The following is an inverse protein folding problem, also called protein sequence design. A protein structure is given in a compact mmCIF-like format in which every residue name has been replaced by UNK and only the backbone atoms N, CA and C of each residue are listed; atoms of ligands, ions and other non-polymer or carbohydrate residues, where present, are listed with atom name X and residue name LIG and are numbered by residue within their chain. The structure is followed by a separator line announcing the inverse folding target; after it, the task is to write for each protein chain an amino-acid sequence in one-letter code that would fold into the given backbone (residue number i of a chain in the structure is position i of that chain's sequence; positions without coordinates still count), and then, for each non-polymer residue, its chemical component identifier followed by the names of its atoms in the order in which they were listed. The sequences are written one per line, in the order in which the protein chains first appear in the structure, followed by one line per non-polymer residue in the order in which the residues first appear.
data_IF_681143649623
#
_entry.id   IF_681143649623
#
_cell.length_a   1.000
_cell.length_b   1.000
_cell.length_c   1.000
_cell.angle_alpha   90.00
_cell.angle_beta   90.00
_cell.angle_gamma   90.00
#
_symmetry.space_group_name_H-M   'P 1'
#
loop_
_entity.id
_entity.type
_entity.pdbx_description
1 polymer ?
#
# COMPACT_ATOMS: atom_id res chain seq x y z
N UNK A 1 -12.50 12.99 4.71
CA UNK A 1 -12.45 12.47 3.19
C UNK A 1 -13.49 11.43 2.86
N UNK A 2 -13.86 12.19 1.40
CA UNK A 2 -15.07 11.64 1.22
C UNK A 2 -15.70 9.72 1.16
N UNK A 3 -15.97 9.12 1.81
CA UNK A 3 -15.82 8.10 1.67
C UNK A 3 -17.18 7.60 2.40
N UNK A 4 -17.86 6.19 1.98
CA UNK A 4 -18.87 5.64 2.35
C UNK A 4 -18.39 4.85 3.61
N UNK A 5 -17.24 4.35 3.54
CA UNK A 5 -16.47 3.70 4.82
C UNK A 5 -15.99 4.99 5.81
N UNK A 6 -15.94 4.31 7.22
CA UNK A 6 -15.07 5.03 7.91
C UNK A 6 -13.55 4.95 7.78
N UNK A 7 -12.38 6.24 7.82
CA UNK A 7 -11.47 6.63 7.23
C UNK A 7 -11.15 6.79 9.15
N UNK A 8 -9.90 5.83 9.82
CA UNK A 8 -9.95 6.37 10.74
C UNK A 8 -8.25 6.03 10.98
N UNK A 9 -7.46 7.03 11.84
CA UNK A 9 -5.94 6.89 12.10
C UNK A 9 -6.17 6.06 13.10
N UNK A 10 -5.29 4.56 12.83
CA UNK A 10 -5.15 3.93 14.03
C UNK A 10 -4.59 3.95 15.52
N UNK A 11 -4.81 3.69 16.37
CA UNK A 11 -3.81 3.53 17.25
C UNK A 11 -2.66 2.65 17.52
N UNK A 12 -1.42 2.86 17.92
CA UNK A 12 -0.49 1.63 18.46
C UNK A 12 -1.28 0.34 19.22
N UNK A 13 -0.60 -0.75 18.16
CA UNK A 13 -1.35 -1.94 18.89
C UNK A 13 -2.83 -2.21 18.43
N UNK A 14 -3.04 -1.34 17.59
CA UNK A 14 -4.64 -1.58 17.56
C UNK A 14 -5.16 -2.83 16.29
N UNK A 15 -5.73 -3.74 17.10
CA UNK A 15 -6.04 -4.68 16.00
C UNK A 15 -6.99 -4.25 14.72
N UNK A 16 -6.23 -4.75 13.19
CA UNK A 16 -6.77 -4.95 11.95
C UNK A 16 -8.30 -5.41 11.82
N UNK A 17 -9.13 -4.74 11.44
CA UNK A 17 -10.41 -5.27 11.39
C UNK A 17 -11.03 -5.29 9.81
N UNK A 18 -11.53 -6.24 9.41
CA UNK A 18 -12.55 -6.31 8.18
C UNK A 18 -13.09 -5.10 7.60
N UNK A 19 -13.37 -4.74 6.78
CA UNK A 19 -14.34 -3.92 6.31
C UNK A 19 -13.90 -1.92 6.72
N UNK A 20 -12.61 -2.25 7.56
CA UNK A 20 -12.50 -0.39 7.45
C UNK A 20 -11.10 -0.07 6.67
N UNK A 21 -11.22 1.38 6.88
CA UNK A 21 -10.03 1.74 6.10
C UNK A 21 -8.77 2.67 7.06
N UNK A 22 -7.33 2.10 7.06
CA UNK A 22 -7.21 2.90 8.25
C UNK A 22 -5.90 4.17 7.32
N UNK A 23 -5.80 5.10 7.98
CA UNK A 23 -5.01 6.23 7.48
C UNK A 23 -3.72 6.10 8.25
N UNK A 24 -2.30 6.30 7.73
CA UNK A 24 -1.26 5.88 8.49
C UNK A 24 -0.89 7.82 8.89
N UNK A 25 -1.16 7.88 10.87
CA UNK A 25 -0.85 8.84 11.48
C UNK A 25 -0.18 9.62 10.82
N UNK A 26 -0.02 10.98 10.72
CA UNK A 26 1.09 11.85 10.71
C UNK A 26 2.54 11.80 11.15
N UNK A 27 3.77 11.76 10.92
CA UNK A 27 5.42 11.76 12.09
C UNK A 27 5.12 10.39 12.50
N UNK A 28 4.37 9.50 11.91
CA UNK A 28 4.39 8.00 12.42
C UNK A 28 5.03 6.97 11.46
N UNK A 29 5.55 6.27 11.52
CA UNK A 29 5.49 5.50 10.72
C UNK A 29 5.18 3.94 10.97
N UNK A 30 3.88 3.52 10.25
CA UNK A 30 2.57 2.80 10.14
C UNK A 30 3.44 1.74 9.93
N UNK A 31 3.08 0.08 10.55
CA UNK A 31 3.51 -0.88 10.20
C UNK A 31 2.85 -2.02 10.20
N UNK A 32 2.47 -3.08 9.87
CA UNK A 32 1.62 -4.25 10.67
C UNK A 32 2.63 -5.67 11.02
N UNK A 33 2.36 -5.89 12.05
CA UNK A 33 2.33 -7.11 13.21
C UNK A 33 2.44 -8.46 12.68
N UNK A 34 2.83 -9.47 13.02
CA UNK A 34 2.11 -11.10 12.92
C UNK A 34 0.91 -10.30 14.30
N UNK A 35 -0.24 -11.33 14.13
CA UNK A 35 -1.29 -11.05 14.83
C UNK A 35 -2.39 -9.75 13.95
N UNK A 36 -1.85 -8.94 13.12
CA UNK A 36 -3.36 -8.32 12.84
C UNK A 36 -3.10 -7.15 13.72
N UNK A 37 -1.68 -6.72 14.38
CA UNK A 37 -1.81 -5.07 14.90
C UNK A 37 -1.28 -4.47 14.29
N UNK A 38 -1.58 -3.18 14.38
CA UNK A 38 -0.62 -1.88 13.76
C UNK A 38 0.48 -1.45 14.74
N UNK A 39 1.35 -1.55 14.34
CA UNK A 39 2.78 -0.88 15.36
C UNK A 39 2.83 0.95 14.55
N UNK A 40 2.97 1.67 15.31
CA UNK A 40 3.60 2.91 15.02
C UNK A 40 4.62 3.47 15.69
N UNK A 41 5.98 3.45 14.98
CA UNK A 41 7.57 4.26 14.98
C UNK A 41 7.60 5.77 14.63
N UNK A 42 8.55 6.55 15.82
CA UNK A 42 8.99 7.65 15.43
C UNK A 42 10.55 7.54 14.75
N UNK A 43 11.05 6.55 14.28
CA UNK A 43 12.32 6.09 13.52
C UNK A 43 12.44 7.43 12.51
N UNK A 44 13.85 7.07 12.20
CA UNK A 44 14.11 8.01 11.18
C UNK A 44 13.55 7.83 9.73
N UNK A 45 13.63 9.39 9.27
CA UNK A 45 12.59 9.38 8.04
C UNK A 45 13.02 7.97 7.09
N UNK A 46 12.21 7.67 6.20
CA UNK A 46 12.86 6.84 5.08
C UNK A 46 12.24 7.27 4.05
N UNK A 47 13.42 7.58 2.95
CA UNK A 47 13.41 8.32 1.56
C UNK A 47 12.96 9.27 2.03
N UNK A 48 13.42 10.17 2.83
CA UNK A 48 13.06 11.50 3.64
C UNK A 48 11.45 11.78 3.66
N UNK A 49 10.39 10.58 4.18
CA UNK A 49 9.29 10.31 4.48
C UNK A 49 9.03 10.00 5.87
N UNK A 50 8.16 10.30 6.67
CA UNK A 50 7.66 9.84 8.11
C UNK A 50 5.77 10.38 7.85
N UNK A 51 5.33 9.25 7.32
CA UNK A 51 5.03 7.83 7.23
C UNK A 51 5.94 7.34 5.92
N UNK A 52 6.64 6.21 5.57
CA UNK A 52 7.17 5.94 4.65
C UNK A 52 5.90 4.65 3.81
N UNK A 53 5.81 4.83 2.87
CA UNK A 53 5.14 3.44 1.91
C UNK A 53 6.01 2.33 1.93
N UNK A 54 7.43 2.75 2.27
CA UNK A 54 8.06 0.95 2.12
C UNK A 54 7.82 0.34 3.28
N UNK A 55 8.00 1.09 4.32
CA UNK A 55 7.75 0.08 5.84
C UNK A 55 6.43 -0.19 6.17
N UNK A 56 5.46 0.35 5.91
CA UNK A 56 3.91 -0.40 5.53
C UNK A 56 4.07 -1.17 4.45
N UNK A 57 4.37 -1.34 2.80
CA UNK A 57 4.32 -2.44 2.28
C UNK A 57 4.92 -3.43 2.43
N UNK A 58 6.18 -3.24 2.94
CA UNK A 58 7.32 -4.29 3.20
C UNK A 58 6.70 -5.27 4.52
N UNK A 59 5.73 -4.47 5.69
CA UNK A 59 5.69 -5.74 7.02
C UNK A 59 4.62 -5.80 6.68
N UNK A 60 3.29 -5.28 5.74
CA UNK A 60 2.08 -5.95 5.26
C UNK A 60 2.91 -7.41 4.43
N UNK A 61 3.82 -7.15 3.70
CA UNK A 61 4.14 -8.23 2.59
C UNK A 61 4.86 -9.75 3.77
N UNK A 62 5.19 -9.20 4.61
CA UNK A 62 5.59 -10.34 5.47
C UNK A 62 4.44 -10.97 5.67
N UNK A 63 3.68 -10.22 6.29
CA UNK A 63 2.61 -10.50 7.45
C UNK A 63 1.67 -11.25 6.25
N UNK A 64 1.10 -11.07 5.35
CA UNK A 64 -0.04 -11.45 4.43
C UNK A 64 0.53 -11.95 3.11
N UNK A 65 1.94 -11.81 2.85
CA UNK A 65 1.86 -12.51 1.90
C UNK A 65 1.10 -13.05 0.73
N UNK A 66 1.27 -13.47 -0.06
CA UNK A 66 0.00 -14.04 -0.92
C UNK A 66 -1.52 -13.58 -1.31
N UNK A 67 -1.50 -13.56 0.18
CA UNK A 67 -2.86 -12.96 0.65
C UNK A 67 -3.16 -11.27 0.59
N UNK A 68 -1.82 -10.46 0.05
CA UNK A 68 -1.99 -8.95 0.25
C UNK A 68 -2.05 -8.66 -1.72
N UNK A 69 -2.69 -7.48 -1.54
CA UNK A 69 -2.97 -6.73 -3.15
C UNK A 69 -2.16 -5.51 -2.53
N UNK A 70 -1.29 -5.39 -3.06
CA UNK A 70 -0.06 -3.62 -3.06
C UNK A 70 -1.00 -2.57 -4.13
N UNK A 71 -1.09 -1.57 -3.38
CA UNK A 71 -1.37 -0.66 -5.24
C UNK A 71 -0.49 0.26 -4.50
N UNK A 72 0.04 0.88 -5.68
CA UNK A 72 0.79 2.33 -5.57
C UNK A 72 0.46 2.91 -6.45
N UNK A 73 0.13 3.85 -6.08
CA UNK A 73 -0.59 5.78 -6.96
C UNK A 73 0.72 6.54 -7.19
N UNK A 74 0.20 7.75 -7.86
CA UNK A 74 1.12 8.62 -8.21
C UNK A 74 1.61 9.14 -7.14
N UNK A 75 3.49 10.07 -7.26
CA UNK A 75 3.83 10.12 -6.53
C UNK A 75 5.35 10.74 -6.80
N UNK A 76 5.86 11.19 -6.02
CA UNK A 76 6.57 12.76 -6.40
C UNK A 76 8.16 11.80 -6.14
N UNK A 77 8.33 10.75 -5.18
CA UNK A 77 9.75 9.93 -4.98
C UNK A 77 9.62 8.41 -5.29
N UNK A 78 10.61 7.76 -4.32
CA UNK A 78 10.52 6.25 -5.07
C UNK A 78 10.19 5.63 -3.69
N UNK A 79 9.34 6.22 -2.92
CA UNK A 79 8.92 5.73 -1.60
C UNK A 79 7.48 4.53 -1.69
N UNK A 80 7.70 3.37 -1.43
CA UNK A 80 6.80 2.32 -1.83
C UNK A 80 7.10 1.73 -3.47
N UNK A 81 8.44 1.96 -3.96
CA UNK A 81 8.77 1.03 -4.88
C UNK A 81 9.40 -0.78 -4.37
N UNK A 82 10.27 -0.65 -3.37
CA UNK A 82 11.20 -1.27 -2.51
C UNK A 82 9.82 -2.39 -1.98
N UNK A 83 8.62 -1.39 -1.42
CA UNK A 83 7.69 -2.17 -0.68
C UNK A 83 7.00 -3.15 -1.62
N UNK A 84 6.69 -2.21 -3.04
CA UNK A 84 6.30 -2.96 -4.00
C UNK A 84 6.85 -4.22 -4.67
N UNK A 85 7.88 -4.60 -4.80
CA UNK A 85 9.18 -5.87 -4.81
C UNK A 85 9.11 -6.72 -3.86
N UNK A 86 8.83 -6.13 -2.38
CA UNK A 86 9.08 -6.75 -1.65
C UNK A 86 7.19 -7.89 -1.00
N UNK A 87 6.46 -6.98 -1.90
CA UNK A 87 5.30 -7.64 -2.51
C UNK A 87 5.11 -8.89 -3.12
N UNK A 88 5.72 -8.92 -4.51
CA UNK A 88 6.24 -9.54 -5.43
C UNK A 88 6.93 -10.74 -5.31
N UNK A 89 8.06 -10.43 -4.22
CA UNK A 89 8.82 -11.64 -3.54
C UNK A 89 8.15 -12.23 -2.77
N UNK A 90 7.25 -12.15 -2.47
CA UNK A 90 6.35 -12.71 -1.29
C UNK A 90 5.11 -13.62 -1.97
N UNK A 91 4.54 -13.20 -3.40
CA UNK A 91 3.89 -14.13 -3.99
C UNK A 91 2.46 -13.18 -3.61
N UNK A 92 2.20 -11.69 -3.05
CA UNK A 92 1.55 -10.98 -3.06
C UNK A 92 1.19 -10.05 -4.82
N UNK A 93 -0.02 -10.07 -5.13
CA UNK A 93 -0.24 -9.27 -6.21
C UNK A 93 0.04 -7.34 -6.14
N UNK A 94 0.39 -7.23 -7.22
CA UNK A 94 0.72 -5.93 -7.17
C UNK A 94 0.27 -5.37 -8.48
N UNK A 95 -0.02 -4.31 -7.81
CA UNK A 95 -0.91 -2.60 -8.86
C UNK A 95 -0.50 -1.33 -9.03
N UNK A 96 0.15 -1.27 -9.80
CA UNK A 96 0.71 0.20 -9.90
C UNK A 96 -0.27 1.26 -11.06
N UNK A 97 -0.30 2.60 -10.35
CA UNK A 97 -1.28 3.72 -11.17
C UNK A 97 -0.29 3.51 -12.98
N UNK A 98 -0.99 3.68 -14.02
CA UNK A 98 -0.97 3.51 -15.28
C UNK A 98 0.01 5.24 -15.14
N UNK A 99 1.29 5.34 -15.33
CA UNK A 99 2.24 6.55 -15.52
C UNK A 99 1.63 7.77 -16.33
N UNK A 100 1.25 7.36 -17.21
CA UNK A 100 0.91 8.42 -18.18
C UNK A 100 -0.63 8.99 -17.98
N UNK A 101 -1.52 8.49 -16.87
CA UNK A 101 -2.36 9.58 -16.04
C UNK A 101 -2.21 9.66 -14.68
N UNK A 102 -0.55 9.49 -14.34
CA UNK A 102 -0.15 10.01 -13.14
C UNK A 102 0.65 11.53 -13.24
N UNK A 103 0.03 12.51 -12.12
CA UNK A 103 0.27 13.92 -12.09
C UNK A 103 1.56 13.85 -11.47
N UNK A 104 2.33 12.90 -11.04
CA UNK A 104 3.54 12.94 -10.46
C UNK A 104 4.26 10.99 -10.78
N UNK A 105 4.59 10.87 -11.70
CA UNK A 105 4.52 9.44 -12.18
C UNK A 105 6.14 8.66 -11.98
N UNK A 106 6.79 9.70 -10.89
CA UNK A 106 8.13 9.24 -10.24
C UNK A 106 7.72 7.93 -9.74
N UNK A 107 6.91 7.99 -8.68
CA UNK A 107 6.91 6.69 -7.58
C UNK A 107 6.56 5.40 -8.60
N UNK A 108 5.26 5.19 -9.43
CA UNK A 108 4.95 4.38 -10.45
C UNK A 108 6.36 3.96 -10.88
N UNK A 109 7.00 5.10 -11.96
CA UNK A 109 8.36 4.55 -12.67
C UNK A 109 9.39 3.81 -12.09
N UNK A 110 9.41 4.07 -10.59
CA UNK A 110 10.23 4.05 -10.09
C UNK A 110 9.72 2.15 -9.32
N UNK A 111 8.84 1.65 -9.25
CA UNK A 111 8.24 0.03 -8.89
C UNK A 111 8.53 -0.73 -9.93
N UNK A 112 7.93 -0.25 -11.08
CA UNK A 112 8.32 -0.53 -12.46
C UNK A 112 9.84 -1.02 -12.64
N UNK A 113 10.80 0.12 -12.38
CA UNK A 113 11.96 -0.38 -12.65
C UNK A 113 12.94 -1.53 -12.00
N UNK A 114 11.93 -1.39 -10.36
CA UNK A 114 12.64 -2.63 -9.68
C UNK A 114 11.93 -3.89 -9.41
N UNK A 115 10.65 -4.08 -10.63
CA UNK A 115 10.17 -5.41 -9.91
C UNK A 115 9.31 -5.62 -11.42
N UNK A 116 9.02 -6.66 -11.16
CA UNK A 116 7.53 -7.25 -12.26
C UNK A 116 6.45 -6.98 -11.56
N UNK A 117 5.97 -6.17 -11.96
CA UNK A 117 4.09 -5.47 -11.57
C UNK A 117 3.26 -6.24 -12.40
N UNK A 118 2.30 -7.01 -11.88
CA UNK A 118 1.42 -7.79 -12.20
C UNK A 118 0.34 -6.77 -12.97
N UNK A 119 -0.08 -5.46 -12.34
CA UNK A 119 -1.12 -4.87 -13.46
C UNK A 119 -0.84 -3.21 -13.47
N UNK A 120 -0.61 -2.47 -14.58
CA UNK A 120 -0.39 -1.13 -14.39
C UNK A 120 -2.01 -0.71 -15.17
N UNK A 121 -2.45 -0.10 -14.54
CA UNK A 121 -4.11 0.25 -14.61
C UNK A 121 -4.33 2.35 -14.29
N UNK A 122 -4.85 2.49 -14.90
CA UNK A 122 -5.53 3.61 -14.40
C UNK A 122 -6.59 3.79 -13.71
N UNK A 123 -7.04 4.57 -12.82
CA UNK A 123 -7.67 4.78 -11.52
C UNK A 123 -8.73 4.35 -11.47
N UNK A 124 -9.79 3.92 -12.93
CA UNK A 124 -11.32 3.64 -12.84
C UNK A 124 -10.87 2.05 -13.31
N UNK A 125 -10.06 1.99 -13.87
CA UNK A 125 -9.51 0.24 -13.86
C UNK A 125 -9.65 -0.19 -12.37
N UNK A 126 -8.55 0.41 -11.90
CA UNK A 126 -8.16 -0.25 -10.30
C UNK A 126 -9.39 -0.37 -9.77
N UNK A 127 -10.53 0.54 -9.76
CA UNK A 127 -11.65 0.75 -8.77
C UNK A 127 -12.42 -0.69 -9.62
N UNK A 128 -12.67 -0.84 -11.21
CA UNK A 128 -13.59 -1.75 -11.85
C UNK A 128 -12.79 -3.27 -11.01
N UNK A 129 -11.63 -3.75 -11.02
CA UNK A 129 -10.53 -4.49 -10.34
C UNK A 129 -11.15 -5.16 -8.92
N UNK A 130 -11.57 -4.09 -8.07
CA UNK A 130 -11.91 -4.06 -6.54
C UNK A 130 -13.51 -5.04 -6.51
N UNK A 131 -14.10 -4.32 -7.49
CA UNK A 131 -15.59 -4.51 -8.02
C UNK A 131 -15.88 -5.99 -8.35
N UNK A 132 -14.87 -6.38 -9.13
CA UNK A 132 -14.66 -7.69 -9.42
C UNK A 132 -13.94 -8.73 -8.71
N UNK A 133 -13.36 -8.47 -7.89
CA UNK A 133 -12.64 -9.06 -6.58
C UNK A 133 -13.56 -9.52 -5.32
N UNK A 134 -14.49 -8.39 -5.22
CA UNK A 134 -15.46 -8.01 -3.97
C UNK A 134 -16.32 -9.56 -5.03
N UNK A 135 -17.40 -9.20 -6.00
CA UNK A 135 -18.28 -10.32 -6.39
C UNK A 135 -17.28 -11.95 -6.09
N UNK A 136 -16.11 -12.07 -6.40
CA UNK A 136 -15.49 -13.45 -6.32
C UNK A 136 -15.07 -14.27 -5.08
N UNK A 137 -15.05 -12.84 -4.18
CA UNK A 137 -15.32 -13.07 -2.61
C UNK A 137 -16.45 -12.75 -1.43
N UNK A 138 -17.27 -12.98 -2.29
CA UNK A 138 -18.95 -13.05 -1.24
C UNK A 138 -19.44 -14.32 -1.47
#
# INVERSE_FOLDING_TARGET
IKSIVQVTEPDDKESIKKGNVYLAPSNYHMSVELGNFFALSTEEMVNNSRPAIDITLGTCAYVYKEKLIGILLSGANRDGALGMKQISDRGGLTIVQEPTECMIETMPKAALSLTKIDHVLKVDQIVTFFNELDKQYR
#
